data_IF_970667705210
#
_entry.id   IF_970667705210
#
_cell.length_a   1.000
_cell.length_b   1.000
_cell.length_c   1.000
_cell.angle_alpha   90.00
_cell.angle_beta   90.00
_cell.angle_gamma   90.00
#
_symmetry.space_group_name_H-M   'P 1'
#
loop_
_entity.id
_entity.type
_entity.pdbx_description
1 polymer ?
#
# COMPACT_ATOMS: atom_id res chain seq x y z
N UNK A 1 -49.59 47.25 18.49
CA UNK A 1 -50.70 47.57 18.75
C UNK A 1 -51.17 46.62 19.87
N UNK A 2 -51.48 46.87 20.94
CA UNK A 2 -52.43 47.84 21.25
C UNK A 2 -51.72 47.93 23.46
N UNK A 3 -51.88 48.71 23.54
CA UNK A 3 -52.19 50.16 24.65
C UNK A 3 -53.13 48.92 25.76
N UNK A 4 -53.32 48.75 27.21
CA UNK A 4 -52.95 49.88 27.74
C UNK A 4 -53.36 49.31 29.35
N UNK A 5 -53.32 50.17 30.52
CA UNK A 5 -53.54 50.63 31.93
C UNK A 5 -53.64 49.64 32.85
N UNK A 6 -53.25 49.95 33.81
CA UNK A 6 -52.76 50.30 35.17
C UNK A 6 -54.59 49.87 36.42
N UNK A 7 -54.18 50.08 37.47
CA UNK A 7 -54.62 50.29 38.66
C UNK A 7 -54.78 48.95 39.68
N UNK A 8 -53.90 49.12 40.40
CA UNK A 8 -54.08 49.95 42.12
C UNK A 8 -55.23 49.43 42.83
N UNK A 9 -54.83 48.70 44.44
CA UNK A 9 -55.67 49.56 45.42
C UNK A 9 -54.43 48.80 46.52
N UNK A 10 -54.34 49.40 47.54
CA UNK A 10 -53.41 49.61 48.69
C UNK A 10 -54.01 49.01 50.25
N UNK A 11 -53.47 48.08 50.81
CA UNK A 11 -53.15 48.29 51.93
C UNK A 11 -54.05 48.14 53.14
N UNK A 12 -53.85 48.15 54.37
CA UNK A 12 -52.55 48.05 55.39
C UNK A 12 -53.20 47.00 56.34
N UNK A 13 -51.94 46.73 57.38
CA UNK A 13 -51.91 46.81 58.69
C UNK A 13 -50.42 46.42 59.84
N UNK A 14 -50.00 46.85 60.42
CA UNK A 14 -48.68 46.44 61.31
C UNK A 14 -49.48 46.11 62.86
N UNK A 15 -47.90 44.75 63.21
CA UNK A 15 -47.92 44.44 63.86
C UNK A 15 -46.90 43.60 64.46
N UNK A 16 -46.15 44.47 65.08
CA UNK A 16 -44.68 44.30 66.01
C UNK A 16 -44.73 43.90 67.33
N UNK A 17 -43.71 43.06 67.13
CA UNK A 17 -43.35 42.33 68.71
C UNK A 17 -41.42 41.82 68.70
N UNK A 18 -40.94 42.72 69.14
CA UNK A 18 -39.44 42.19 69.17
C UNK A 18 -39.42 41.27 70.12
N UNK A 19 -38.67 40.12 69.62
CA UNK A 19 -37.66 39.20 70.71
C UNK A 19 -36.40 38.85 70.40
N UNK A 20 -35.30 38.64 71.49
CA UNK A 20 -34.00 38.83 71.35
C UNK A 20 -32.92 37.54 70.85
N UNK A 21 -32.20 37.96 69.87
CA UNK A 21 -30.90 37.23 70.35
C UNK A 21 -30.85 35.88 70.28
N UNK A 22 -30.04 35.23 69.51
CA UNK A 22 -28.83 34.28 69.84
C UNK A 22 -27.87 34.16 68.00
N UNK A 23 -26.87 34.64 68.24
CA UNK A 23 -25.98 33.82 67.13
C UNK A 23 -25.17 32.63 67.69
N UNK A 24 -25.17 31.36 67.39
CA UNK A 24 -23.65 30.59 67.20
C UNK A 24 -23.60 30.54 65.83
N UNK A 25 -22.09 31.06 65.38
CA UNK A 25 -21.30 30.89 64.59
C UNK A 25 -21.37 29.19 63.79
N UNK A 26 -21.70 29.07 62.78
CA UNK A 26 -21.84 27.40 61.75
C UNK A 26 -21.29 28.40 60.84
N UNK A 27 -19.83 27.65 60.48
CA UNK A 27 -19.31 27.24 59.79
C UNK A 27 -19.99 26.26 58.65
N UNK A 28 -20.66 26.46 57.83
CA UNK A 28 -20.99 25.84 57.01
C UNK A 28 -20.06 25.94 55.56
N UNK A 29 -18.88 24.79 55.59
CA UNK A 29 -18.36 24.50 54.00
C UNK A 29 -18.96 24.79 52.81
N UNK A 30 -18.52 25.70 52.18
CA UNK A 30 -18.68 25.26 51.03
C UNK A 30 -17.56 24.36 50.14
N UNK A 31 -18.90 23.28 49.83
CA UNK A 31 -17.99 22.12 49.32
C UNK A 31 -18.55 23.09 47.61
N UNK A 32 -17.27 23.72 47.51
CA UNK A 32 -16.87 23.69 46.15
C UNK A 32 -16.15 22.28 45.53
N UNK A 33 -16.83 21.35 44.85
CA UNK A 33 -16.52 20.34 43.75
C UNK A 33 -16.30 21.23 43.08
N UNK A 34 -14.61 21.20 42.37
CA UNK A 34 -14.05 21.18 41.34
C UNK A 34 -14.35 20.33 40.80
N UNK A 35 -15.37 20.03 39.63
CA UNK A 35 -15.03 19.08 38.52
C UNK A 35 -14.00 19.38 38.16
N UNK A 36 -12.66 19.41 38.57
CA UNK A 36 -11.28 18.46 37.73
C UNK A 36 -11.68 17.81 36.47
N UNK A 37 -12.66 18.51 35.70
CA UNK A 37 -12.68 17.84 34.34
C UNK A 37 -11.57 17.52 33.51
N UNK A 38 -10.46 16.37 34.42
CA UNK A 38 -9.35 15.80 33.98
C UNK A 38 -9.37 15.68 32.19
N UNK A 39 -9.60 16.41 31.54
CA UNK A 39 -9.41 15.67 29.86
C UNK A 39 -8.44 14.84 30.24
N UNK A 40 -8.88 13.64 30.08
CA UNK A 40 -7.90 12.48 29.65
C UNK A 40 -7.75 12.61 27.72
N UNK A 41 -6.76 13.21 27.53
CA UNK A 41 -6.62 13.05 26.42
C UNK A 41 -6.30 11.34 26.11
N UNK A 42 -7.20 11.00 25.03
CA UNK A 42 -6.78 9.35 24.81
C UNK A 42 -5.18 9.28 24.63
N UNK A 43 -4.92 8.38 25.12
CA UNK A 43 -3.25 8.29 24.77
C UNK A 43 -3.57 7.92 22.81
N UNK A 44 -2.12 8.44 22.29
CA UNK A 44 -2.19 8.07 21.16
C UNK A 44 -2.03 6.51 20.85
N UNK A 45 -2.95 6.44 19.34
CA UNK A 45 -2.82 4.78 19.44
C UNK A 45 -1.03 4.36 19.08
N UNK A 46 -0.91 3.46 19.74
CA UNK A 46 0.98 2.83 19.57
C UNK A 46 0.95 1.64 18.78
N UNK A 47 1.05 1.40 17.56
CA UNK A 47 1.59 0.46 16.00
C UNK A 47 2.66 0.08 16.96
N UNK A 48 2.32 -1.21 16.43
CA UNK A 48 3.79 -2.40 16.53
C UNK A 48 4.73 -2.11 15.84
N UNK A 49 6.43 -2.14 16.96
CA UNK A 49 7.31 -2.06 16.30
C UNK A 49 8.15 -3.28 15.15
N UNK A 50 8.47 -2.90 14.18
CA UNK A 50 9.21 -3.86 13.67
C UNK A 50 10.66 -4.20 14.04
N UNK A 51 10.95 -5.16 14.40
CA UNK A 51 12.11 -5.13 15.18
C UNK A 51 12.80 -7.21 14.47
N UNK A 52 14.01 -7.11 14.49
CA UNK A 52 14.75 -8.20 14.18
C UNK A 52 14.47 -9.36 14.72
N UNK A 53 14.20 -9.83 15.53
CA UNK A 53 13.70 -11.12 16.33
C UNK A 53 12.58 -11.63 16.03
N UNK A 54 12.06 -11.21 14.95
CA UNK A 54 10.40 -11.95 14.71
C UNK A 54 11.13 -12.35 13.08
N UNK A 55 11.13 -13.68 13.17
CA UNK A 55 11.07 -14.32 11.78
C UNK A 55 9.78 -14.39 11.28
N UNK A 56 9.62 -14.44 9.89
CA UNK A 56 8.35 -14.65 9.23
C UNK A 56 7.96 -16.13 9.13
N UNK A 57 6.41 -16.54 9.92
CA UNK A 57 6.24 -17.44 9.69
C UNK A 57 5.10 -17.76 8.73
N UNK A 58 5.13 -18.70 7.93
CA UNK A 58 4.00 -18.96 6.71
C UNK A 58 3.32 -20.35 7.12
N UNK A 59 2.36 -20.36 7.25
CA UNK A 59 1.48 -19.47 6.08
C UNK A 59 0.76 -18.60 6.88
N UNK A 60 0.59 -18.21 8.14
CA UNK A 60 0.24 -17.47 9.24
C UNK A 60 0.32 -16.12 8.84
N UNK A 61 1.43 -15.67 8.27
CA UNK A 61 2.08 -14.35 7.66
C UNK A 61 1.65 -13.60 6.56
N UNK A 62 0.98 -14.90 6.02
CA UNK A 62 0.40 -14.53 4.68
C UNK A 62 -1.19 -13.28 4.62
N UNK A 63 -1.53 -13.95 5.77
CA UNK A 63 -2.73 -12.99 6.52
C UNK A 63 -2.46 -11.46 6.83
N UNK A 64 -3.47 -10.51 7.21
CA UNK A 64 -3.28 -9.52 7.32
C UNK A 64 -2.29 -9.18 8.62
N UNK A 65 -1.66 -8.40 9.20
CA UNK A 65 -1.11 -7.67 10.54
C UNK A 65 -1.52 -6.45 11.40
N UNK A 66 -2.76 -6.14 11.35
CA UNK A 66 -3.63 -5.24 12.01
C UNK A 66 -3.21 -4.22 12.79
N UNK A 67 -2.10 -4.76 13.74
CA UNK A 67 -1.05 -3.94 14.36
C UNK A 67 -0.26 -3.22 13.90
N UNK A 68 -0.10 -2.83 12.72
CA UNK A 68 1.21 -2.54 12.12
C UNK A 68 0.37 -1.47 11.39
N UNK A 69 1.02 -0.19 11.26
CA UNK A 69 0.31 1.30 10.51
C UNK A 69 0.06 0.42 9.25
N UNK A 70 0.97 -0.29 7.97
CA UNK A 70 0.81 -0.01 6.52
C UNK A 70 1.23 -1.55 6.67
N UNK A 71 0.57 -2.27 5.52
CA UNK A 71 0.67 -3.24 5.02
C UNK A 71 0.61 -3.43 3.34
N UNK A 72 0.74 -4.38 2.50
CA UNK A 72 1.04 -4.47 1.12
C UNK A 72 0.68 -5.58 0.22
N UNK A 73 -0.17 -5.87 -0.15
CA UNK A 73 -0.03 -7.39 -1.55
C UNK A 73 -0.13 -6.82 -2.61
N UNK A 74 0.94 -6.95 -3.66
CA UNK A 74 1.38 -6.65 -4.48
C UNK A 74 1.98 -7.77 -5.59
N UNK A 75 0.86 -7.78 -6.55
CA UNK A 75 1.18 -8.96 -7.76
C UNK A 75 1.30 -8.60 -8.66
N UNK A 76 2.60 -8.56 -9.45
CA UNK A 76 3.10 -8.03 -10.97
C UNK A 76 2.95 -8.99 -11.77
N UNK A 77 2.75 -9.09 -12.65
CA UNK A 77 3.19 -10.27 -13.91
C UNK A 77 3.35 -9.75 -15.19
N UNK A 78 3.64 -10.82 -16.33
CA UNK A 78 3.43 -11.41 -17.53
C UNK A 78 2.66 -12.28 -18.19
N UNK A 79 1.49 -11.71 -18.84
CA UNK A 79 0.82 -12.72 -19.48
C UNK A 79 0.76 -12.90 -21.03
N UNK A 80 0.67 -14.18 -22.15
CA UNK A 80 0.85 -14.11 -23.15
C UNK A 80 -0.54 -15.10 -23.23
N UNK A 81 -1.30 -14.64 -24.13
CA UNK A 81 -2.43 -14.88 -24.66
C UNK A 81 -2.44 -15.68 -26.02
N UNK A 82 -3.56 -16.31 -26.28
CA UNK A 82 -3.44 -17.93 -27.34
C UNK A 82 -2.62 -17.02 -28.83
N UNK A 83 -2.83 -15.73 -29.37
CA UNK A 83 -2.27 -15.09 -30.52
C UNK A 83 -0.61 -14.73 -29.48
N UNK A 84 -0.31 -15.36 -28.57
CA UNK A 84 1.39 -14.83 -28.13
C UNK A 84 1.61 -13.46 -28.33
N UNK A 85 0.31 -12.94 -27.45
CA UNK A 85 -0.01 -10.90 -27.82
C UNK A 85 0.71 -11.01 -25.90
N UNK A 86 1.62 -10.34 -25.76
CA UNK A 86 2.10 -9.64 -24.21
C UNK A 86 1.38 -9.05 -23.49
N UNK A 87 0.86 -9.09 -22.60
CA UNK A 87 0.31 -8.18 -21.55
C UNK A 87 1.38 -8.05 -20.22
N UNK A 88 1.30 -6.95 -19.63
CA UNK A 88 1.29 -6.86 -18.15
C UNK A 88 0.39 -6.85 -17.33
N UNK A 89 0.54 -7.17 -16.22
CA UNK A 89 -0.60 -6.79 -15.27
C UNK A 89 0.15 -6.25 -13.86
N UNK A 90 -0.70 -5.54 -13.16
CA UNK A 90 -0.53 -5.36 -11.73
C UNK A 90 -1.76 -5.15 -10.68
N UNK A 91 -1.40 -5.63 -9.40
CA UNK A 91 -2.26 -5.19 -8.60
C UNK A 91 -2.30 -5.54 -7.54
N UNK A 92 -2.37 -4.31 -7.06
CA UNK A 92 -1.59 -3.59 -5.18
C UNK A 92 -3.00 -3.21 -4.66
N UNK A 93 -2.90 -4.16 -3.40
CA UNK A 93 -4.02 -3.65 -2.27
C UNK A 93 -3.08 -3.47 -1.01
N UNK A 94 -3.13 -2.30 -0.38
CA UNK A 94 -2.91 -1.24 0.43
C UNK A 94 -3.64 -1.16 1.88
N UNK A 95 -3.44 -1.74 3.04
CA UNK A 95 -3.94 -1.47 3.87
C UNK A 95 -3.18 -0.36 4.82
N UNK A 96 -4.04 1.13 5.51
CA UNK A 96 -3.20 1.96 6.32
C UNK A 96 -4.39 1.81 7.23
N UNK A 97 -3.59 1.95 8.80
CA UNK A 97 -4.38 2.33 10.11
C UNK A 97 -4.27 3.92 10.11
N UNK A 98 -5.02 4.33 10.56
CA UNK A 98 -5.50 6.03 10.39
C UNK A 98 -4.87 6.54 11.90
N UNK A 99 -4.56 5.52 12.62
CA UNK A 99 -4.52 5.93 14.17
C UNK A 99 -6.00 6.50 14.92
N UNK A 100 -6.76 6.39 14.41
CA UNK A 100 -8.17 6.70 14.89
C UNK A 100 -8.24 5.97 16.24
N UNK A 101 -9.26 6.68 17.14
CA UNK A 101 -9.43 5.77 18.66
C UNK A 101 -9.77 4.51 18.33
N UNK A 102 -9.45 3.63 18.50
CA UNK A 102 -9.76 2.05 18.61
C UNK A 102 -10.96 2.07 19.52
N UNK A 103 -11.03 2.74 20.30
CA UNK A 103 -12.32 2.49 21.22
C UNK A 103 -13.63 3.27 20.67
N UNK A 104 -13.66 4.08 19.52
CA UNK A 104 -14.68 4.88 18.84
C UNK A 104 -15.66 3.72 18.56
N UNK A 105 -17.13 3.19 19.49
CA UNK A 105 -17.61 2.70 18.89
C UNK A 105 -18.53 2.64 17.23
N UNK A 106 -18.05 3.67 16.64
CA UNK A 106 -18.93 4.13 15.66
C UNK A 106 -18.55 3.32 14.44
N UNK A 107 -19.64 2.24 13.65
CA UNK A 107 -19.15 1.57 12.51
C UNK A 107 -18.82 2.29 11.30
N UNK A 108 -18.73 3.68 11.01
CA UNK A 108 -18.11 4.60 10.19
C UNK A 108 -16.96 4.92 10.72
N UNK A 109 -16.03 4.56 11.96
CA UNK A 109 -14.81 5.18 12.33
C UNK A 109 -13.94 4.57 10.97
N UNK A 110 -13.28 6.08 10.58
CA UNK A 110 -12.31 5.32 9.51
C UNK A 110 -10.69 4.54 10.20
N UNK A 111 -10.69 3.80 10.89
CA UNK A 111 -9.78 3.13 11.86
C UNK A 111 -8.81 2.54 10.89
N UNK A 112 -8.70 1.48 9.96
CA UNK A 112 -8.11 1.08 8.88
C UNK A 112 -9.12 1.75 7.51
N UNK A 113 -8.19 2.06 6.44
CA UNK A 113 -8.29 1.92 5.26
C UNK A 113 -7.74 1.06 4.27
N UNK A 114 -8.59 0.25 3.12
CA UNK A 114 -8.16 -0.52 2.11
C UNK A 114 -8.02 0.49 1.15
N UNK A 115 -7.25 0.16 0.41
CA UNK A 115 -6.72 0.89 -1.01
C UNK A 115 -6.42 0.03 -2.09
N UNK A 116 -6.93 -0.02 -3.07
CA UNK A 116 -6.30 -1.12 -4.19
C UNK A 116 -6.05 -0.33 -5.43
N UNK A 117 -5.05 -0.88 -6.38
CA UNK A 117 -5.36 -0.51 -7.69
C UNK A 117 -5.04 -1.43 -8.67
N UNK A 118 -5.26 -1.42 -10.07
CA UNK A 118 -5.48 -2.31 -10.89
C UNK A 118 -4.93 -2.25 -12.06
N UNK A 119 -3.72 -2.49 -12.78
CA UNK A 119 -3.80 -1.97 -14.43
C UNK A 119 -3.26 -3.41 -15.02
N UNK A 120 -3.80 -3.02 -16.14
CA UNK A 120 -3.42 -3.92 -17.39
C UNK A 120 -2.18 -2.81 -18.43
N UNK A 121 -1.16 -3.84 -18.62
CA UNK A 121 -0.31 -3.02 -19.53
C UNK A 121 -0.42 -3.84 -21.26
N UNK A 122 -0.72 -2.98 -22.16
CA UNK A 122 -1.57 -3.62 -23.44
C UNK A 122 -1.20 -2.60 -24.27
N UNK A 123 0.22 -3.34 -25.08
CA UNK A 123 0.91 -2.47 -26.11
C UNK A 123 0.11 -1.88 -26.95
N UNK A 124 -1.24 -2.93 -27.71
CA UNK A 124 -2.05 -2.31 -28.47
C UNK A 124 -2.97 -1.24 -28.09
N UNK A 125 -3.32 -1.07 -26.63
CA UNK A 125 -3.92 0.17 -26.36
C UNK A 125 -2.84 1.39 -26.00
N UNK A 126 -1.51 1.07 -25.91
CA UNK A 126 -0.86 2.02 -25.86
C UNK A 126 -0.29 3.33 -25.02
N UNK A 127 -1.45 3.04 -23.82
CA UNK A 127 -0.93 3.50 -22.16
C UNK A 127 -1.60 2.35 -21.22
N UNK A 128 -1.12 2.92 -19.91
CA UNK A 128 -1.94 1.77 -18.63
C UNK A 128 -3.16 2.18 -18.92
N UNK A 129 -4.32 1.33 -18.83
CA UNK A 129 -5.46 0.78 -18.51
C UNK A 129 -5.12 0.85 -16.67
N UNK A 130 -6.45 1.36 -16.30
CA UNK A 130 -5.89 1.24 -14.51
C UNK A 130 -6.90 1.68 -13.71
N UNK A 131 -7.47 1.31 -13.02
CA UNK A 131 -8.34 1.37 -12.23
C UNK A 131 -8.13 1.40 -10.45
N UNK A 132 -8.75 2.73 -9.47
CA UNK A 132 -8.41 1.95 -8.47
C UNK A 132 -9.62 2.82 -7.35
N UNK A 133 -9.38 2.38 -6.32
CA UNK A 133 -10.03 2.29 -5.22
C UNK A 133 -9.53 2.59 -3.87
N UNK A 134 -10.52 3.14 -2.53
CA UNK A 134 -10.40 3.50 -1.30
C UNK A 134 -11.36 3.24 -0.77
N UNK A 135 -11.33 2.52 0.55
CA UNK A 135 -12.95 2.07 1.11
C UNK A 135 -12.45 1.99 3.06
N UNK A 136 -12.99 2.76 3.70
CA UNK A 136 -12.92 2.76 5.18
C UNK A 136 -12.54 0.90 5.35
N UNK A 137 -12.18 0.03 5.57
CA UNK A 137 -12.91 -1.24 6.51
C UNK A 137 -14.24 -0.80 6.95
N UNK A 138 -15.04 -2.39 6.92
CA UNK A 138 -16.36 -2.66 7.71
C UNK A 138 -17.52 -3.24 6.35
N UNK A 139 -18.24 -3.23 6.55
CA UNK A 139 -19.42 -3.42 6.28
C UNK A 139 -19.62 -4.96 5.57
N UNK A 140 -18.69 -5.72 5.29
CA UNK A 140 -17.99 -6.65 4.55
C UNK A 140 -17.84 -6.15 2.71
N UNK A 141 -17.58 -5.00 2.45
CA UNK A 141 -17.46 -4.53 1.72
C UNK A 141 -16.08 -4.05 1.49
N UNK A 142 -14.70 -3.60 2.37
CA UNK A 142 -13.90 -3.81 2.73
C UNK A 142 -12.97 -4.23 3.55
N UNK A 143 -11.62 -5.09 3.32
CA UNK A 143 -11.18 -6.05 5.15
C UNK A 143 -10.13 -6.28 3.97
N UNK A 144 -9.38 -6.87 5.29
CA UNK A 144 -7.91 -7.57 5.07
C UNK A 144 -7.78 -8.44 6.10
N UNK A 145 -7.97 -9.91 6.28
CA UNK A 145 -8.54 -10.89 7.60
C UNK A 145 -7.19 -11.34 7.98
N UNK A 146 -7.15 -11.46 9.24
CA UNK A 146 -5.63 -11.95 9.47
C UNK A 146 -5.31 -13.55 9.28
N UNK A 147 -4.43 -13.92 9.10
CA UNK A 147 -3.95 -15.59 9.04
C UNK A 147 -3.83 -16.16 8.01
N UNK A 148 -4.28 -15.84 7.32
CA UNK A 148 -4.13 -15.99 5.56
C UNK A 148 -4.47 -14.87 4.46
N UNK A 149 -4.16 -14.76 3.78
CA UNK A 149 -4.40 -14.18 2.63
C UNK A 149 -6.14 -13.92 2.04
N UNK A 150 -6.77 -12.98 2.47
CA UNK A 150 -8.19 -12.81 2.11
C UNK A 150 -8.42 -11.31 2.40
N UNK A 151 -8.02 -10.79 1.29
CA UNK A 151 -7.99 -9.02 1.15
C UNK A 151 -9.21 -8.64 -0.09
N UNK A 152 -10.06 -8.03 0.51
CA UNK A 152 -11.31 -7.14 -0.60
C UNK A 152 -11.18 -5.92 -0.55
N UNK A 153 -11.58 -5.52 -1.81
CA UNK A 153 -12.33 -4.00 -1.90
C UNK A 153 -13.60 -3.99 -2.91
N UNK A 154 -14.62 -3.63 -2.45
CA UNK A 154 -15.74 -4.23 -3.59
C UNK A 154 -15.66 -5.77 -3.94
N UNK A 155 -16.20 -5.34 -5.02
CA UNK A 155 -16.01 -6.49 -5.69
C UNK A 155 -14.27 -7.18 -6.14
N UNK A 156 -13.54 -6.40 -5.79
CA UNK A 156 -12.20 -7.06 -6.09
C UNK A 156 -11.61 -7.57 -5.15
N UNK A 157 -11.00 -8.61 -5.04
CA UNK A 157 -10.85 -9.32 -3.88
C UNK A 157 -8.81 -10.09 -4.55
N UNK A 158 -8.20 -10.78 -3.66
CA UNK A 158 -6.99 -11.94 -3.54
C UNK A 158 -7.24 -12.62 -2.45
N UNK A 159 -7.31 -14.01 -2.63
CA UNK A 159 -7.54 -14.92 -1.89
C UNK A 159 -6.63 -15.89 -1.85
N UNK A 160 -6.07 -16.55 -0.60
CA UNK A 160 -5.09 -17.64 -0.84
C UNK A 160 -5.91 -18.89 -0.56
N UNK A 161 -6.31 -19.94 -1.66
CA UNK A 161 -6.60 -21.13 -1.29
C UNK A 161 -5.94 -22.33 -0.28
N UNK A 162 -6.25 -23.15 0.48
CA UNK A 162 -5.89 -24.24 1.14
C UNK A 162 -4.41 -24.89 0.43
N UNK A 163 -4.39 -24.66 -0.53
CA UNK A 163 -3.50 -25.41 -1.39
C UNK A 163 -2.31 -24.51 -2.13
N UNK A 164 -2.72 -23.19 -1.71
CA UNK A 164 -1.38 -22.00 -1.86
C UNK A 164 -1.86 -21.22 -2.68
N UNK A 165 -2.59 -21.87 -4.12
CA UNK A 165 -2.74 -20.79 -4.70
C UNK A 165 -3.30 -19.64 -4.66
N UNK A 166 -3.55 -18.41 -5.20
CA UNK A 166 -3.97 -17.39 -5.31
C UNK A 166 -5.35 -16.76 -6.36
N UNK A 167 -6.10 -16.94 -5.82
CA UNK A 167 -7.38 -16.36 -6.52
C UNK A 167 -7.91 -15.02 -6.28
N UNK A 168 -7.39 -14.35 -7.85
CA UNK A 168 -7.58 -13.11 -8.10
C UNK A 168 -8.88 -12.92 -8.38
N UNK A 169 -9.83 -11.97 -8.22
CA UNK A 169 -10.99 -11.28 -9.06
C UNK A 169 -10.85 -9.91 -9.27
N UNK A 170 -10.88 -9.08 -10.33
CA UNK A 170 -10.64 -7.32 -10.72
C UNK A 170 -11.41 -7.41 -11.70
N UNK A 171 -12.62 -6.67 -11.32
CA UNK A 171 -13.55 -6.04 -12.23
C UNK A 171 -13.41 -4.10 -12.18
N UNK A 172 -12.58 -3.87 -12.99
CA UNK A 172 -12.24 -2.63 -13.11
C UNK A 172 -12.88 -1.86 -14.19
N UNK A 173 -12.96 -0.54 -14.65
CA UNK A 173 -13.80 0.42 -15.45
C UNK A 173 -12.94 0.36 -16.94
N UNK A 174 -13.11 -0.69 -17.64
CA UNK A 174 -12.54 -0.89 -18.53
C UNK A 174 -11.80 -2.03 -19.22
N UNK A 175 -11.76 -3.26 -17.98
CA UNK A 175 -10.61 -4.45 -18.47
C UNK A 175 -10.82 -5.12 -16.65
N UNK A 176 -10.86 -6.34 -17.20
CA UNK A 176 -10.78 -7.34 -16.11
C UNK A 176 -9.60 -7.97 -16.05
N UNK A 177 -9.28 -8.66 -14.81
CA UNK A 177 -8.07 -9.82 -14.55
C UNK A 177 -9.03 -11.30 -13.55
N UNK A 178 -9.23 -12.04 -14.39
CA UNK A 178 -9.69 -13.67 -13.29
C UNK A 178 -8.71 -13.84 -13.63
N UNK A 179 -7.79 -14.36 -12.35
CA UNK A 179 -6.57 -15.18 -12.20
C UNK A 179 -6.66 -15.80 -11.30
N UNK A 180 -5.64 -16.88 -11.08
CA UNK A 180 -4.99 -17.96 -10.85
C UNK A 180 -3.60 -17.88 -10.67
N UNK A 181 -2.62 -17.47 -9.37
CA UNK A 181 -1.50 -17.45 -9.10
C UNK A 181 -1.04 -18.51 -8.22
N UNK A 182 -0.71 -19.89 -9.13
CA UNK A 182 0.34 -20.57 -8.55
C UNK A 182 1.54 -20.62 -7.68
N UNK A 183 1.72 -20.85 -6.59
CA UNK A 183 3.44 -20.76 -6.15
C UNK A 183 4.23 -22.37 -7.07
N UNK A 184 5.17 -21.68 -7.51
CA UNK A 184 6.31 -23.08 -8.44
C UNK A 184 7.06 -23.55 -7.31
N UNK A 185 7.77 -22.29 -6.65
CA UNK A 185 8.48 -22.62 -5.80
C UNK A 185 8.29 -21.95 -4.11
N UNK A 186 9.44 -22.28 -3.26
CA UNK A 186 9.39 -21.67 -1.68
C UNK A 186 9.05 -19.82 -1.58
N UNK A 187 8.57 -19.44 -1.15
CA UNK A 187 8.55 -18.18 -0.48
C UNK A 187 10.08 -17.54 -0.60
N UNK A 188 10.84 -16.58 -1.10
CA UNK A 188 11.68 -15.51 -1.08
C UNK A 188 11.53 -14.45 0.41
N UNK A 189 12.19 -15.12 1.45
CA UNK A 189 12.06 -14.15 3.07
C UNK A 189 12.95 -12.85 2.23
N UNK A 190 12.96 -12.08 2.66
CA UNK A 190 13.55 -10.70 2.57
C UNK A 190 14.47 -10.27 3.32
N UNK A 191 16.03 -9.70 2.80
CA UNK A 191 16.36 -8.98 4.26
C UNK A 191 16.62 -10.17 5.08
N UNK A 192 16.94 -10.04 6.53
CA UNK A 192 17.43 -10.96 7.54
C UNK A 192 16.08 -11.55 8.39
N UNK A 193 15.89 -13.03 7.43
CA UNK A 193 14.54 -13.49 8.24
C UNK A 193 13.48 -13.14 8.05
N UNK A 194 13.06 -11.94 7.26
CA UNK A 194 11.77 -10.80 6.77
C UNK A 194 12.10 -9.62 7.28
N UNK A 195 12.66 -8.96 8.30
CA UNK A 195 13.59 -8.01 8.77
C UNK A 195 13.93 -7.62 7.23
N UNK A 196 13.33 -6.68 6.79
CA UNK A 196 14.55 -5.62 5.61
C UNK A 196 14.29 -4.68 5.81
N UNK A 197 15.61 -3.57 5.99
CA UNK A 197 15.66 -2.42 6.26
C UNK A 197 15.71 -2.12 4.88
N UNK A 198 14.86 -0.38 4.84
CA UNK A 198 14.58 0.10 3.85
C UNK A 198 14.72 2.05 4.10
N UNK A 199 15.81 2.10 4.99
CA UNK A 199 16.73 2.78 5.34
C UNK A 199 17.87 3.05 6.29
N UNK A 200 18.52 3.54 6.67
CA UNK A 200 20.18 3.99 7.41
C UNK A 200 19.60 3.62 9.04
N UNK A 201 18.84 3.72 9.55
CA UNK A 201 18.25 3.62 10.87
C UNK A 201 17.58 2.68 11.09
N UNK A 202 17.68 1.55 12.43
CA UNK A 202 17.63 0.41 12.43
C UNK A 202 15.94 0.16 12.48
N UNK A 203 14.97 1.24 12.76
CA UNK A 203 13.68 1.42 12.84
C UNK A 203 12.74 1.38 11.32
N UNK A 204 13.70 2.06 10.24
CA UNK A 204 13.20 1.96 9.41
C UNK A 204 13.32 0.52 8.17
N UNK A 205 12.49 -0.22 8.60
CA UNK A 205 12.03 -1.51 8.25
C UNK A 205 11.20 -2.05 8.04
N UNK A 206 10.86 -3.25 7.22
CA UNK A 206 9.43 -3.76 7.22
C UNK A 206 9.57 -5.48 7.39
N UNK A 207 8.76 -5.66 7.86
CA UNK A 207 8.57 -7.25 7.46
C UNK A 207 8.11 -7.55 6.10
N UNK A 208 9.10 -8.54 5.76
CA UNK A 208 9.18 -8.63 3.99
C UNK A 208 9.22 -10.04 3.29
N UNK A 209 8.52 -10.54 2.61
CA UNK A 209 8.84 -11.68 1.98
C UNK A 209 7.49 -11.54 0.11
N UNK A 210 8.71 -12.12 -0.59
CA UNK A 210 8.17 -12.34 -2.15
C UNK A 210 7.64 -13.72 -2.22
N UNK A 211 6.46 -13.96 -3.48
CA UNK A 211 6.20 -15.35 -3.71
C UNK A 211 6.58 -15.23 -5.46
N UNK A 212 7.83 -15.46 -5.52
CA UNK A 212 8.47 -15.48 -7.28
C UNK A 212 7.54 -16.79 -8.08
N UNK A 213 8.02 -16.71 -9.60
CA UNK A 213 7.78 -17.73 -10.01
C UNK A 213 6.64 -18.44 -9.67
N UNK A 214 5.02 -17.52 -9.78
CA UNK A 214 3.88 -17.98 -9.35
C UNK A 214 3.24 -18.08 -11.18
N UNK A 215 2.65 -19.51 -11.26
CA UNK A 215 2.33 -19.11 -12.71
C UNK A 215 0.90 -19.34 -12.53
N UNK A 216 0.82 -18.14 -13.97
CA UNK A 216 -0.95 -17.86 -13.68
C UNK A 216 -1.51 -18.83 -14.71
N UNK A 217 -2.73 -18.60 -14.66
CA UNK A 217 -3.88 -19.20 -15.69
C UNK A 217 -4.69 -18.41 -15.38
N UNK A 218 -5.50 -18.52 -16.16
CA UNK A 218 -7.56 -17.73 -16.18
C UNK A 218 -7.52 -16.64 -17.32
N UNK A 219 -7.73 -15.60 -17.26
CA UNK A 219 -8.85 -14.93 -18.51
C UNK A 219 -8.54 -13.22 -17.95
N UNK A 220 -8.58 -12.42 -18.93
CA UNK A 220 -8.71 -11.23 -19.20
C UNK A 220 -9.70 -10.68 -19.96
N UNK A 221 -10.13 -9.22 -19.37
CA UNK A 221 -11.46 -8.35 -20.78
C UNK A 221 -10.18 -7.25 -20.91
N UNK A 222 -10.25 -6.98 -22.11
CA UNK A 222 -8.68 -5.89 -22.70
C UNK A 222 -9.79 -4.60 -23.11
N UNK A 223 -8.87 -3.73 -22.61
CA UNK A 223 -9.44 -2.03 -23.10
C UNK A 223 -9.90 -2.32 -24.63
N UNK A 224 -11.01 -1.17 -24.75
CA UNK A 224 -11.13 -1.14 -26.02
C UNK A 224 -9.48 -0.16 -26.59
N UNK A 225 -9.62 -0.79 -27.58
CA UNK A 225 -8.72 0.65 -28.65
C UNK A 225 -10.49 1.66 -29.00
N UNK A 226 -10.26 3.07 -29.24
CA UNK A 226 -11.39 3.30 -29.82
C UNK A 226 -11.36 3.07 -31.50
N UNK A 227 -12.73 2.54 -31.49
CA UNK A 227 -13.23 1.57 -33.09
C UNK A 227 -12.73 0.49 -33.14
N UNK A 228 -12.10 -0.41 -31.94
CA UNK A 228 -12.20 -1.85 -31.63
C UNK A 228 -14.00 -1.96 -31.27
N UNK A 229 -14.30 -3.18 -31.58
CA UNK A 229 -15.40 -4.06 -31.01
C UNK A 229 -14.53 -4.72 -29.58
N UNK A 230 -15.49 -4.77 -28.46
CA UNK A 230 -14.80 -5.64 -27.32
C UNK A 230 -14.39 -6.74 -27.57
N UNK A 231 -13.17 -7.02 -27.09
CA UNK A 231 -12.47 -7.79 -27.11
C UNK A 231 -12.91 -9.25 -25.92
N UNK A 232 -14.08 -9.80 -26.17
CA UNK A 232 -14.37 -10.88 -24.95
C UNK A 232 -13.61 -11.26 -24.15
N UNK A 233 -14.22 -12.18 -23.27
CA UNK A 233 -13.10 -12.67 -22.20
C UNK A 233 -11.97 -13.64 -23.15
N UNK A 234 -10.88 -13.27 -22.95
CA UNK A 234 -9.38 -13.42 -23.72
C UNK A 234 -8.29 -14.71 -22.18
N UNK A 235 -8.69 -15.97 -22.51
CA UNK A 235 -7.96 -16.72 -22.20
C UNK A 235 -6.47 -16.15 -22.04
N UNK A 236 -5.94 -16.30 -20.70
CA UNK A 236 -3.99 -16.11 -20.59
C UNK A 236 -3.75 -17.05 -20.09
N UNK A 237 -2.34 -17.29 -19.95
CA UNK A 237 -1.00 -18.21 -19.31
C UNK A 237 0.01 -16.88 -18.61
N UNK A 238 0.65 -17.14 -17.93
CA UNK A 238 1.62 -16.74 -17.93
C UNK A 238 2.59 -16.38 -16.42
N UNK A 239 3.11 -15.87 -15.67
CA UNK A 239 4.68 -15.85 -14.73
C UNK A 239 3.96 -14.16 -13.77
N UNK A 240 3.60 -14.62 -12.40
CA UNK A 240 4.15 -13.74 -11.83
C UNK A 240 4.67 -13.40 -10.23
N UNK A 241 4.70 -12.38 -9.99
CA UNK A 241 5.29 -12.20 -8.66
C UNK A 241 4.74 -11.96 -7.44
N UNK A 242 4.29 -11.83 -6.16
CA UNK A 242 3.71 -11.61 -4.85
C UNK A 242 5.00 -10.89 -3.87
N UNK A 243 4.57 -9.79 -3.64
CA UNK A 243 5.03 -9.39 -2.73
C UNK A 243 3.98 -9.26 -1.44
N UNK A 244 4.40 -9.27 -0.09
CA UNK A 244 3.66 -9.35 1.02
C UNK A 244 4.71 -8.38 2.01
N UNK A 245 4.44 -7.29 2.04
CA UNK A 245 4.75 -5.90 3.14
C UNK A 245 4.08 -5.33 4.12
N UNK A 246 4.46 -5.95 5.36
CA UNK A 246 4.46 -4.40 6.00
C UNK A 246 5.51 -4.23 7.40
N UNK A 247 4.61 -2.94 7.51
CA UNK A 247 5.70 -2.06 8.72
C UNK A 247 4.65 -0.67 9.26
N UNK A 248 5.30 -0.15 10.64
CA UNK A 248 4.74 0.88 11.16
C UNK A 248 5.89 2.05 11.00
N UNK A 249 6.71 2.08 10.49
CA UNK A 249 7.36 3.18 10.06
C UNK A 249 7.31 3.40 8.43
N UNK A 250 7.21 5.05 8.56
CA UNK A 250 6.77 5.39 6.83
C UNK A 250 8.65 5.76 6.33
N UNK A 251 8.39 5.54 4.95
CA UNK A 251 9.95 6.67 4.34
C UNK A 251 10.17 7.29 5.60
N UNK A 252 11.60 7.47 5.16
CA UNK A 252 12.25 8.84 5.67
C UNK A 252 11.87 10.24 5.18
N UNK A 253 11.72 10.70 5.76
CA UNK A 253 11.09 12.25 5.51
C UNK A 253 11.75 13.02 4.09
N UNK A 254 13.43 12.61 3.90
CA UNK A 254 13.92 13.18 2.95
C UNK A 254 13.99 12.42 1.81
N UNK A 255 13.25 11.54 2.15
CA UNK A 255 12.84 10.38 0.79
C UNK A 255 12.25 11.23 -0.08
N UNK A 256 12.30 11.03 -1.28
CA UNK A 256 11.16 11.63 -3.21
C UNK A 256 10.67 10.64 -3.15
N UNK A 257 10.91 9.06 -3.15
CA UNK A 257 10.53 7.96 -3.50
C UNK A 257 11.31 7.02 -3.93
N UNK A 258 11.00 5.47 -4.75
CA UNK A 258 11.78 4.43 -4.70
C UNK A 258 11.45 4.09 -6.20
N UNK A 259 12.51 3.45 -6.55
CA UNK A 259 12.88 2.49 -7.71
C UNK A 259 12.81 1.05 -7.22
N UNK A 260 11.82 0.05 -7.73
CA UNK A 260 11.62 -1.05 -7.21
C UNK A 260 11.89 -1.96 -8.60
N UNK A 261 12.12 -3.03 -8.47
CA UNK A 261 12.37 -4.24 -9.16
C UNK A 261 12.10 -5.70 -8.68
N UNK A 262 10.67 -6.42 -9.11
CA UNK A 262 10.75 -7.70 -9.03
C UNK A 262 10.98 -8.44 -10.38
N UNK A 263 12.04 -9.61 -10.26
CA UNK A 263 12.00 -10.37 -12.07
C UNK A 263 11.99 -12.06 -11.71
N UNK A 264 11.23 -12.56 -12.84
CA UNK A 264 11.24 -13.86 -12.54
C UNK A 264 11.82 -14.08 -13.69
N UNK A 265 13.12 -14.86 -13.53
CA UNK A 265 14.33 -15.30 -14.76
C UNK A 265 14.01 -16.72 -15.31
N UNK A 266 14.18 -16.98 -16.31
CA UNK A 266 13.81 -17.67 -17.22
C UNK A 266 14.51 -19.25 -17.13
N UNK A 267 15.96 -19.33 -16.41
CA UNK A 267 16.43 -19.92 -15.28
C UNK A 267 15.96 -20.60 -14.30
N UNK A 268 14.88 -19.59 -13.67
CA UNK A 268 14.37 -20.03 -12.52
C UNK A 268 14.47 -19.47 -11.39
N UNK A 269 15.93 -18.74 -11.46
CA UNK A 269 16.39 -17.70 -10.56
C UNK A 269 15.40 -16.40 -10.45
N UNK A 270 15.44 -15.87 -9.16
CA UNK A 270 14.45 -15.07 -8.81
C UNK A 270 15.32 -13.47 -8.56
N UNK A 271 15.04 -12.49 -8.76
CA UNK A 271 15.31 -11.03 -7.91
C UNK A 271 14.38 -10.02 -8.11
N UNK A 272 14.83 -9.74 -6.62
CA UNK A 272 14.61 -8.75 -5.96
C UNK A 272 15.23 -7.25 -5.61
N UNK A 273 14.79 -6.39 -6.22
CA UNK A 273 15.72 -5.16 -5.67
C UNK A 273 15.45 -3.54 -6.10
N UNK A 274 15.76 -2.70 -4.49
CA UNK A 274 15.12 -1.57 -4.23
C UNK A 274 16.22 -0.68 -3.97
N UNK A 275 15.64 1.14 -4.91
CA UNK A 275 16.58 1.89 -4.21
C UNK A 275 15.46 2.62 -3.23
N UNK A 276 15.75 3.60 -1.85
CA UNK A 276 15.07 4.79 -2.00
C UNK A 276 16.01 6.05 -2.11
N UNK A 277 15.49 6.91 -2.70
CA UNK A 277 16.09 8.05 -3.59
C UNK A 277 15.79 9.44 -2.34
N UNK A 278 16.96 9.76 -2.32
CA UNK A 278 17.33 11.43 -1.16
C UNK A 278 16.45 12.40 -2.48
N UNK A 279 16.44 13.32 -1.70
CA UNK A 279 15.97 15.11 -2.61
C UNK A 279 17.22 15.63 -3.48
N UNK A 280 18.31 14.84 -3.02
CA UNK A 280 19.95 15.10 -3.54
C UNK A 280 20.15 14.42 -5.00
N UNK A 281 19.23 13.19 -4.80
CA UNK A 281 18.59 12.18 -6.08
C UNK A 281 20.01 10.97 -5.62
N UNK A 282 20.69 11.45 -4.97
CA UNK A 282 21.15 9.85 -4.33
C UNK A 282 20.46 9.53 -3.78
N UNK A 283 21.00 7.63 -3.43
CA UNK A 283 20.40 6.74 -2.94
C UNK A 283 20.60 6.93 -1.30
N UNK A 284 19.36 7.12 -0.70
CA UNK A 284 19.77 6.76 1.13
C UNK A 284 19.61 5.31 1.37
N UNK A 285 18.96 4.68 0.84
CA UNK A 285 19.21 3.42 1.15
C UNK A 285 18.95 2.52 -0.54
N UNK A 286 19.36 1.03 -0.52
CA UNK A 286 19.69 0.42 -1.38
C UNK A 286 19.51 -1.33 -1.32
N UNK A 287 18.78 -1.83 -1.61
CA UNK A 287 19.35 -3.33 -0.98
C UNK A 287 18.64 -4.39 -2.30
N UNK A 288 19.15 -5.59 -2.82
CA UNK A 288 18.82 -6.69 -3.52
C UNK A 288 19.01 -7.89 -2.62
N UNK A 289 18.31 -8.89 -3.73
CA UNK A 289 18.39 -10.19 -3.09
C UNK A 289 17.95 -11.07 -4.07
N UNK A 290 19.22 -12.07 -4.69
CA UNK A 290 19.18 -12.98 -5.83
C UNK A 290 19.11 -14.21 -5.13
N UNK A 291 17.64 -15.00 -5.77
CA UNK A 291 17.66 -16.27 -5.74
C UNK A 291 18.14 -17.26 -6.78
N UNK A 292 19.12 -17.79 -6.60
CA UNK A 292 19.85 -18.33 -7.82
C UNK A 292 18.96 -20.19 -8.41
N UNK A 293 19.29 -20.53 -9.31
CA UNK A 293 17.71 -21.69 -9.95
C UNK A 293 18.60 -23.09 -8.85
N UNK A 294 19.38 -22.88 -8.04
CA UNK A 294 19.79 -23.78 -7.24
C UNK A 294 18.98 -23.45 -5.78
N UNK A 295 18.57 -22.66 -5.30
CA UNK A 295 17.55 -22.08 -4.07
C UNK A 295 18.23 -21.07 -3.39
N UNK A 296 19.86 -21.04 -3.51
CA UNK A 296 21.06 -20.53 -2.58
C UNK A 296 20.26 -18.96 -3.14
N UNK A 297 20.30 -18.10 -1.46
CA UNK A 297 19.98 -16.55 -1.87
C UNK A 297 21.25 -16.03 -1.46
N UNK A 298 21.52 -14.92 -2.49
CA UNK A 298 22.59 -13.19 -2.15
C UNK A 298 22.10 -12.70 -1.88
N UNK A 299 22.06 -11.78 -0.60
CA UNK A 299 21.66 -10.62 -0.46
C UNK A 299 22.72 -9.56 -0.69
N UNK A 300 22.53 -8.04 -0.83
CA UNK A 300 23.25 -7.20 -1.36
C UNK A 300 22.66 -6.00 -0.66
N UNK A 301 24.16 -5.16 -0.18
CA UNK A 301 23.85 -4.15 0.63
C UNK A 301 23.80 -2.89 -0.15
N UNK A 302 23.33 -1.69 0.63
CA UNK A 302 23.56 -0.33 -0.55
C UNK A 302 25.01 -0.28 -1.82
N UNK A 303 25.97 -0.39 -0.71
CA UNK A 303 27.05 -0.03 -1.65
C UNK A 303 27.39 -0.96 -2.77
N UNK A 304 26.45 -1.81 -3.00
CA UNK A 304 26.22 -3.28 -4.10
C UNK A 304 25.58 -2.52 -5.10
N UNK A 305 24.59 -2.39 -4.73
CA UNK A 305 22.84 -1.90 -5.43
C UNK A 305 23.30 -0.68 -5.98
N UNK A 306 22.91 -0.59 -7.11
CA UNK A 306 22.46 0.96 -7.64
C UNK A 306 21.03 0.66 -9.04
N UNK A 307 20.77 1.63 -9.56
CA UNK A 307 19.93 1.57 -10.48
C UNK A 307 20.40 2.82 -11.66
N UNK A 308 20.43 2.58 -12.63
CA UNK A 308 21.41 3.61 -13.77
C UNK A 308 20.28 4.02 -14.65
N UNK A 309 19.95 5.33 -14.68
CA UNK A 309 19.12 5.33 -15.86
C UNK A 309 19.60 5.14 -17.33
N UNK A 310 18.94 4.69 -18.21
CA UNK A 310 19.14 4.68 -19.72
C UNK A 310 18.22 5.62 -20.73
N UNK A 311 16.99 5.37 -20.26
CA UNK A 311 15.86 5.90 -21.16
C UNK A 311 15.17 6.67 -20.33
N UNK A 312 14.65 8.05 -20.75
CA UNK A 312 14.11 8.61 -20.01
C UNK A 312 12.61 8.90 -20.88
N UNK A 313 11.01 8.86 -20.44
CA UNK A 313 10.40 9.13 -21.01
C UNK A 313 9.86 10.29 -19.73
N UNK A 314 8.88 11.02 -20.68
CA UNK A 314 7.89 12.01 -20.02
C UNK A 314 6.90 12.12 -20.30
N UNK A 315 6.03 12.12 -19.15
CA UNK A 315 4.34 11.81 -18.98
C UNK A 315 3.89 13.12 -19.66
N UNK A 316 3.05 12.85 -20.75
CA UNK A 316 2.29 14.04 -21.32
C UNK A 316 1.44 14.05 -20.13
N UNK A 317 1.10 13.63 -19.28
CA UNK A 317 -0.18 13.80 -18.49
C UNK A 317 0.46 14.72 -17.11
N UNK A 318 1.32 14.63 -16.65
CA UNK A 318 1.58 14.96 -15.49
C UNK A 318 2.96 15.56 -15.60
N UNK A 319 3.48 15.58 -16.37
CA UNK A 319 5.21 16.15 -17.05
C UNK A 319 6.06 15.83 -16.23
N UNK A 320 5.71 14.44 -15.56
CA UNK A 320 6.98 13.68 -14.66
C UNK A 320 8.25 13.12 -15.64
N UNK A 321 9.28 13.07 -15.81
CA UNK A 321 10.31 12.84 -16.20
C UNK A 321 10.26 10.71 -15.19
N UNK A 322 10.24 9.57 -16.14
CA UNK A 322 10.50 8.53 -15.82
C UNK A 322 11.55 7.67 -16.26
N UNK A 323 12.78 7.60 -15.85
CA UNK A 323 13.86 6.18 -16.22
C UNK A 323 12.93 4.85 -16.73
N UNK A 324 12.38 5.27 -17.36
CA UNK A 324 11.42 3.44 -17.90
C UNK A 324 12.70 2.58 -18.28
N UNK A 325 13.84 2.56 -18.76
CA UNK A 325 14.51 1.79 -19.18
C UNK A 325 16.21 2.31 -17.58
N UNK A 326 16.39 1.06 -17.59
CA UNK A 326 17.58 1.51 -16.69
C UNK A 326 18.55 0.28 -16.55
N UNK A 327 19.69 0.32 -16.09
CA UNK A 327 20.56 -0.59 -15.56
C UNK A 327 20.65 -0.80 -14.42
N UNK A 328 20.60 -2.02 -13.99
CA UNK A 328 20.63 -2.29 -12.39
C UNK A 328 21.45 -3.41 -12.11
N UNK A 329 22.39 -2.78 -11.18
CA UNK A 329 23.71 -3.55 -10.65
C UNK A 329 23.28 -4.61 -9.15
N UNK A 330 23.55 -5.40 -8.80
CA UNK A 330 24.06 -5.79 -7.78
C UNK A 330 25.04 -6.63 -7.51
N UNK A 331 25.97 -6.20 -6.98
CA UNK A 331 27.48 -7.05 -6.43
C UNK A 331 28.13 -6.76 -8.30
N UNK A 332 28.51 -7.84 -8.61
CA UNK A 332 29.73 -8.29 -9.99
C UNK A 332 28.38 -8.25 -10.90
N UNK A 333 27.25 -8.33 -10.55
CA UNK A 333 26.25 -8.58 -11.65
C UNK A 333 25.31 -7.61 -12.22
N UNK A 334 25.26 -7.35 -13.50
CA UNK A 334 24.50 -6.07 -14.08
C UNK A 334 23.25 -6.98 -14.71
N UNK A 335 21.94 -6.23 -14.93
CA UNK A 335 21.07 -6.51 -15.64
C UNK A 335 20.34 -5.29 -16.34
N UNK A 336 20.34 -5.42 -17.71
CA UNK A 336 19.29 -4.59 -18.19
C UNK A 336 18.08 -4.34 -18.77
N UNK A 337 16.65 -3.16 -17.88
CA UNK A 337 15.43 -3.72 -18.16
C UNK A 337 15.09 -2.89 -19.16
N UNK A 338 14.29 -2.82 -19.97
CA UNK A 338 13.85 -1.98 -21.06
C UNK A 338 11.72 -2.59 -20.82
N UNK A 339 11.33 -1.24 -21.28
CA UNK A 339 9.87 -1.65 -20.62
C UNK A 339 9.26 -2.19 -21.98
N UNK A 340 7.86 -2.60 -21.46
CA UNK A 340 6.76 -3.16 -22.56
C UNK A 340 6.59 -2.13 -23.41
N UNK A 341 6.32 -1.07 -22.88
CA UNK A 341 5.77 0.21 -23.65
C UNK A 341 6.49 1.23 -22.75
N UNK A 342 6.65 2.80 -23.33
CA UNK A 342 7.02 4.08 -22.03
C UNK A 342 5.72 4.58 -21.35
N UNK A 343 4.56 4.36 -22.04
CA UNK A 343 3.36 4.76 -21.12
C UNK A 343 2.58 3.73 -20.06
N UNK A 344 3.60 3.65 -18.87
CA UNK A 344 3.12 2.71 -17.88
C UNK A 344 2.45 3.55 -16.60
N UNK A 345 2.62 4.67 -16.92
CA UNK A 345 2.01 5.47 -15.35
C UNK A 345 0.36 5.16 -15.08
N UNK A 346 0.41 5.57 -13.85
CA UNK A 346 -0.68 4.93 -12.86
C UNK A 346 -0.71 6.11 -12.38
N UNK A 347 -2.03 7.52 -12.52
CA UNK A 347 -2.40 8.35 -11.39
C UNK A 347 -3.12 8.32 -10.21
N UNK A 348 -2.90 7.78 -9.67
CA UNK A 348 -3.59 7.23 -8.19
C UNK A 348 -4.06 8.47 -6.88
N UNK A 349 -3.62 9.80 -7.49
CA UNK A 349 -3.82 11.15 -6.86
C UNK A 349 -5.03 10.54 -5.87
N UNK A 350 -6.44 10.05 -6.61
CA UNK A 350 -7.60 10.42 -5.96
C UNK A 350 -7.92 8.80 -4.42
N UNK A 351 -6.77 8.35 -4.43
CA UNK A 351 -7.07 7.17 -3.28
C UNK A 351 -5.93 6.71 -2.42
N UNK A 352 -4.23 6.69 -3.01
CA UNK A 352 -3.11 6.69 -2.26
C UNK A 352 -2.68 7.89 -2.13
N UNK A 353 -3.27 9.16 -2.90
CA UNK A 353 -2.53 10.70 -3.13
C UNK A 353 -1.03 10.80 -4.18
N UNK A 354 -0.63 9.36 -4.83
CA UNK A 354 0.69 9.93 -5.23
C UNK A 354 0.58 9.60 -6.72
N UNK A 355 1.47 9.76 -7.86
CA UNK A 355 1.76 8.99 -9.48
C UNK A 355 2.73 8.10 -8.73
N UNK A 356 2.43 6.93 -9.68
CA UNK A 356 3.71 5.70 -9.76
C UNK A 356 3.72 5.51 -11.42
N UNK A 357 4.83 4.91 -11.97
CA UNK A 357 4.87 3.94 -13.34
C UNK A 357 5.29 2.44 -12.30
N UNK A 358 4.27 1.74 -13.16
CA UNK A 358 3.86 0.57 -12.89
C UNK A 358 3.87 -0.52 -14.41
N UNK A 359 5.66 -0.62 -14.85
CA UNK A 359 5.79 -0.70 -15.75
C UNK A 359 6.39 -2.19 -15.79
N UNK A 360 5.77 -2.95 -16.58
CA UNK A 360 6.51 -4.38 -17.47
C UNK A 360 7.65 -4.16 -18.02
N UNK A 361 8.90 -4.78 -17.26
CA UNK A 361 10.00 -4.69 -17.87
C UNK A 361 10.72 -6.13 -18.24
N UNK A 362 11.23 -6.52 -19.94
CA UNK A 362 12.01 -7.42 -19.84
C UNK A 362 13.13 -7.07 -19.19
N UNK A 363 14.06 -8.63 -18.46
CA UNK A 363 15.31 -8.43 -18.49
C UNK A 363 16.30 -9.13 -18.86
N UNK A 364 17.36 -8.29 -19.32
CA UNK A 364 18.18 -9.04 -20.43
C UNK A 364 19.66 -8.67 -19.02
N UNK A 365 20.60 -9.35 -19.92
CA UNK A 365 22.17 -9.67 -19.09
C UNK A 365 23.42 -10.30 -20.29
N UNK A 366 24.31 -9.34 -20.50
CA UNK A 366 25.16 -9.79 -21.66
C UNK A 366 24.60 -9.66 -22.54
N UNK A 367 23.80 -9.04 -23.19
CA UNK A 367 22.47 -9.35 -24.40
C UNK A 367 22.11 -9.97 -24.86
N UNK A 368 21.83 -10.81 -24.05
CA UNK A 368 20.63 -12.19 -23.50
C UNK A 368 19.15 -11.78 -22.65
N UNK A 369 18.03 -11.71 -23.35
CA UNK A 369 16.76 -12.27 -22.71
C UNK A 369 17.07 -12.75 -21.64
N UNK A 370 16.97 -12.67 -20.11
CA UNK A 370 17.09 -13.93 -19.52
C UNK A 370 15.72 -13.61 -18.43
N UNK A 371 15.19 -12.56 -18.37
CA UNK A 371 13.54 -13.06 -17.48
C UNK A 371 12.57 -11.94 -18.02
N UNK A 372 11.93 -11.42 -17.13
CA UNK A 372 10.71 -10.81 -17.40
C UNK A 372 10.48 -10.29 -15.84
N UNK A 373 9.88 -8.82 -15.71
CA UNK A 373 9.56 -8.67 -13.88
C UNK A 373 8.87 -7.31 -14.59
N UNK A 374 8.95 -6.50 -12.98
CA UNK A 374 7.89 -5.34 -13.15
C UNK A 374 8.98 -4.32 -12.50
N UNK A 375 8.93 -2.99 -12.82
CA UNK A 375 9.61 -1.85 -12.29
C UNK A 375 8.33 -0.72 -11.84
N UNK A 376 8.61 -0.67 -10.79
CA UNK A 376 7.62 0.79 -10.06
C UNK A 376 8.80 1.62 -9.97
N UNK A 377 7.84 3.03 -10.19
CA UNK A 377 8.71 4.18 -10.11
C UNK A 377 7.56 5.04 -9.41
N UNK A 378 8.19 5.58 -7.95
CA UNK A 378 7.45 6.61 -7.17
C UNK A 378 8.15 7.70 -7.19
N UNK A 379 7.23 8.87 -6.63
CA UNK A 379 7.95 9.95 -6.17
C UNK A 379 8.78 10.65 -7.61
N UNK A 380 8.77 10.82 -8.85
CA UNK A 380 9.03 11.32 -10.18
C UNK A 380 7.82 12.37 -10.67
N UNK A 381 6.70 12.21 -10.14
CA UNK A 381 5.66 13.57 -10.21
C UNK A 381 5.79 14.64 -9.39
N UNK A 382 5.70 13.93 -8.01
CA UNK A 382 5.79 14.68 -6.67
C UNK A 382 6.63 14.14 -5.44
N UNK A 383 7.45 14.70 -4.69
CA UNK A 383 7.16 13.38 -3.92
C UNK A 383 6.86 12.64 -2.95
N UNK A 384 7.03 11.61 -2.71
CA UNK A 384 5.91 10.51 -1.97
C UNK A 384 5.34 11.20 -0.84
N UNK A 385 4.15 10.96 -0.53
CA UNK A 385 3.84 11.28 0.90
C UNK A 385 2.53 10.59 1.29
N UNK A 386 2.92 9.11 1.41
CA UNK A 386 1.61 8.10 2.17
C UNK A 386 1.65 8.12 3.64
N UNK A 387 0.15 8.56 3.98
CA UNK A 387 -0.21 8.09 5.42
C UNK A 387 0.34 9.85 6.37
N UNK A 388 0.12 10.68 5.35
CA UNK A 388 -0.07 12.34 6.74
C UNK A 388 -0.15 11.65 8.27
N UNK A 389 1.46 12.24 8.56
CA UNK A 389 0.75 12.66 10.30
C UNK A 389 0.13 13.48 10.39
#
# INVERSE_FOLDING_TARGET
MSRGDIALTQGPYAGATSLRRLRPRLRGLFYAGLLAASSAFAAPVEFAAVTPDHPIALPQDSGAHPAFRTEWWYATGWLTTPDNQPLGFQITFFRSATGHDAADPSAFAPSQLIIAHAALSDPAFGHLAHDQHIARQGFGLAYAQPGNTDVKLDAWKIIRAADGHYAVDVDANGFSLHLTLTPTQAPLIQGERGYSRKGPRPEQASYYYSEPQLRVTGSVVRPNAAGSTSRGNTAVSGMAWLDHEWSSTLLDANAVGWDWLGANLADGSALMAFKVRGRDGHAMWAHAALRNAVGHVTAFGPDQVDFTPVCIWRSPRTNALYPVSMSVKAGSLTWRLDPLMDDQELDSRQSTGAVYWEGAVRVSRDGASVGRGYLELTGYANALRIGKQ
#
